data_IF_825954543351
#
_entry.id   IF_825954543351
#
_cell.length_a   1.000
_cell.length_b   1.000
_cell.length_c   1.000
_cell.angle_alpha   90.00
_cell.angle_beta   90.00
_cell.angle_gamma   90.00
#
_symmetry.space_group_name_H-M   'P 1'
#
loop_
_entity.id
_entity.type
_entity.pdbx_description
1 polymer ?
#
# COMPACT_ATOMS: atom_id res chain seq x y z
N UNK A 1 18.76 -9.83 35.31
CA UNK A 1 18.43 -10.48 33.56
C UNK A 1 17.36 -9.33 33.33
N UNK A 2 17.87 -8.26 32.79
CA UNK A 2 16.73 -7.34 32.06
C UNK A 2 15.48 -8.44 30.89
N UNK A 3 14.35 -8.80 31.23
CA UNK A 3 14.04 -9.21 30.29
C UNK A 3 13.39 -8.91 28.65
N UNK A 4 13.17 -9.54 28.17
CA UNK A 4 12.97 -8.97 26.46
C UNK A 4 11.91 -8.15 26.96
N UNK A 5 11.78 -7.26 25.76
CA UNK A 5 10.54 -5.75 25.97
C UNK A 5 9.99 -6.68 24.96
N UNK A 6 8.36 -6.58 25.53
CA UNK A 6 7.43 -6.96 24.95
C UNK A 6 6.34 -6.21 24.25
N UNK A 7 6.34 -6.19 22.94
CA UNK A 7 5.47 -5.38 21.78
C UNK A 7 3.94 -6.11 21.53
N UNK A 8 2.77 -5.34 21.50
CA UNK A 8 1.98 -5.61 21.34
C UNK A 8 1.60 -5.24 20.04
N UNK A 9 1.38 -6.03 18.98
CA UNK A 9 0.65 -5.35 17.44
C UNK A 9 -0.48 -5.80 16.98
N UNK A 10 -1.53 -4.76 16.98
CA UNK A 10 -2.98 -4.94 16.71
C UNK A 10 -3.35 -4.93 15.03
N UNK A 11 -3.76 -5.65 14.81
CA UNK A 11 -3.79 -5.99 13.07
C UNK A 11 -2.50 -7.01 12.52
N UNK A 12 -3.24 -8.27 11.92
CA UNK A 12 -2.05 -9.12 11.32
C UNK A 12 -2.49 -9.25 10.05
N UNK A 13 -2.56 -7.95 9.21
CA UNK A 13 -2.68 -7.72 7.38
C UNK A 13 -1.12 -7.41 6.87
N UNK A 14 -0.66 -7.36 5.90
CA UNK A 14 0.31 -6.96 5.25
C UNK A 14 1.68 -5.99 6.35
N UNK A 15 1.02 -5.13 6.77
CA UNK A 15 1.96 -3.84 7.13
C UNK A 15 1.99 -4.52 9.12
N UNK A 16 1.17 -5.35 9.62
CA UNK A 16 1.22 -5.69 10.99
C UNK A 16 2.12 -6.79 11.35
N UNK A 17 1.85 -7.68 9.99
CA UNK A 17 2.69 -9.22 10.06
C UNK A 17 4.58 -8.78 9.71
N UNK A 18 4.29 -7.67 8.72
CA UNK A 18 6.03 -7.54 8.63
C UNK A 18 6.50 -6.47 9.86
N UNK A 19 5.56 -5.56 10.75
CA UNK A 19 6.08 -5.48 11.60
C UNK A 19 6.37 -6.50 12.78
N UNK A 20 5.88 -7.56 12.73
CA UNK A 20 6.05 -8.35 13.90
C UNK A 20 7.30 -9.05 13.62
N UNK A 21 7.35 -9.30 12.30
CA UNK A 21 8.64 -10.00 12.44
C UNK A 21 10.28 -9.04 12.03
N UNK A 22 9.80 -8.21 11.53
CA UNK A 22 10.96 -6.81 11.82
C UNK A 22 11.52 -6.33 13.53
N UNK A 23 10.34 -6.49 14.26
CA UNK A 23 10.60 -5.78 15.45
C UNK A 23 10.99 -7.46 15.99
N UNK A 24 10.95 -8.41 15.75
CA UNK A 24 10.93 -9.94 16.40
C UNK A 24 12.60 -10.26 16.08
N UNK A 25 13.16 -9.68 14.83
CA UNK A 25 14.49 -9.60 14.23
C UNK A 25 15.51 -8.80 15.66
N UNK A 26 14.74 -7.66 15.91
CA UNK A 26 15.11 -6.94 17.09
C UNK A 26 15.40 -6.96 18.21
N UNK A 27 15.24 -8.56 18.74
CA UNK A 27 15.20 -9.76 19.76
C UNK A 27 13.90 -8.97 20.73
N UNK A 28 12.93 -8.24 20.42
CA UNK A 28 11.69 -8.16 20.93
C UNK A 28 10.55 -9.17 21.12
N UNK A 29 10.12 -9.08 22.57
CA UNK A 29 8.40 -10.67 22.22
C UNK A 29 7.16 -9.65 21.58
N UNK A 30 6.61 -10.26 20.86
CA UNK A 30 5.41 -10.12 20.40
C UNK A 30 4.16 -11.11 20.66
N UNK A 31 3.63 -10.08 20.85
CA UNK A 31 1.97 -10.21 21.12
C UNK A 31 1.04 -9.72 19.14
N UNK A 32 0.99 -10.24 18.49
CA UNK A 32 0.29 -10.12 17.26
C UNK A 32 -1.01 -10.94 17.70
N UNK A 33 -1.93 -9.51 17.54
CA UNK A 33 -3.54 -9.86 17.35
C UNK A 33 -4.13 -9.52 16.23
N UNK A 34 -5.04 -10.13 16.03
CA UNK A 34 -5.87 -10.38 15.02
C UNK A 34 -7.51 -10.87 15.44
N UNK A 35 -8.17 -10.15 14.17
CA UNK A 35 -9.40 -11.07 14.40
C UNK A 35 -9.94 -12.36 14.23
N UNK A 36 -9.00 -13.17 13.44
CA UNK A 36 -8.87 -14.08 13.08
C UNK A 36 -7.74 -14.28 12.17
N UNK A 37 -7.37 -15.82 11.85
CA UNK A 37 -5.92 -15.98 10.47
C UNK A 37 -6.79 -15.51 9.07
N UNK A 38 -5.90 -14.38 9.05
CA UNK A 38 -5.72 -13.94 7.76
C UNK A 38 -6.11 -15.56 6.61
N UNK A 39 -7.01 -15.72 5.60
CA UNK A 39 -7.71 -16.65 4.81
C UNK A 39 -7.25 -15.88 3.13
N UNK A 40 -7.15 -16.59 2.54
CA UNK A 40 -6.72 -16.59 0.93
C UNK A 40 -8.11 -15.68 0.63
N UNK A 41 -7.60 -14.74 0.06
CA UNK A 41 -8.95 -13.56 -0.87
C UNK A 41 -9.73 -14.53 -2.28
N UNK A 42 -10.49 -13.62 -2.83
CA UNK A 42 -11.30 -14.51 -3.81
C UNK A 42 -10.27 -14.12 -4.68
N UNK A 43 -10.37 -15.87 -5.80
CA UNK A 43 -9.28 -15.81 -6.87
C UNK A 43 -10.21 -15.68 -8.01
N UNK A 44 -9.44 -15.36 -8.97
CA UNK A 44 -10.23 -15.37 -10.41
C UNK A 44 -8.78 -15.61 -11.35
N UNK A 45 -9.29 -16.15 -12.28
CA UNK A 45 -8.34 -16.40 -13.61
C UNK A 45 -6.69 -16.87 -13.31
N UNK A 46 -6.82 -17.75 -11.77
CA UNK A 46 -5.55 -18.74 -11.01
C UNK A 46 -5.22 -17.18 -9.90
N UNK A 47 -5.58 -16.39 -10.02
CA UNK A 47 -4.78 -15.36 -9.16
C UNK A 47 -5.83 -14.94 -8.17
N UNK A 48 -4.80 -14.41 -7.44
CA UNK A 48 -5.43 -13.59 -5.82
C UNK A 48 -6.44 -12.23 -7.28
N UNK A 49 -7.06 -11.79 -6.64
CA UNK A 49 -8.48 -10.13 -7.35
C UNK A 49 -7.49 -9.14 -6.17
N UNK A 50 -7.45 -9.45 -5.02
CA UNK A 50 -6.37 -8.18 -4.17
C UNK A 50 -4.89 -8.64 -4.57
N UNK A 51 -4.17 -7.41 -5.16
CA UNK A 51 -2.61 -7.22 -5.85
C UNK A 51 -2.59 -5.61 -5.05
N UNK A 52 -1.32 -5.55 -4.72
CA UNK A 52 -0.37 -4.45 -4.59
C UNK A 52 0.67 -4.11 -4.98
N UNK A 53 0.91 -2.85 -5.72
CA UNK A 53 2.50 -2.59 -6.13
C UNK A 53 3.30 -2.26 -5.14
N UNK A 54 4.72 -2.57 -5.11
CA UNK A 54 5.64 -2.83 -4.19
C UNK A 54 6.43 -2.14 -4.98
N UNK A 55 7.34 -1.27 -3.87
CA UNK A 55 8.83 -0.43 -4.47
C UNK A 55 9.67 -1.19 -3.69
N UNK A 56 11.15 -1.12 -4.63
CA UNK A 56 12.02 -1.63 -4.37
C UNK A 56 12.21 -1.38 -2.67
N UNK A 57 12.12 -0.59 -2.06
CA UNK A 57 12.68 -0.27 -0.70
C UNK A 57 11.08 -1.57 0.19
N UNK A 58 10.10 -1.36 -0.37
CA UNK A 58 8.99 -2.54 0.04
C UNK A 58 9.88 -4.04 -0.04
N UNK A 59 10.38 -4.28 -1.22
CA UNK A 59 10.73 -5.60 -1.22
C UNK A 59 11.56 -5.99 -0.99
N UNK A 60 12.39 -5.35 -0.52
CA UNK A 60 14.07 -5.69 0.10
C UNK A 60 13.51 -5.81 1.93
N UNK A 61 12.56 -5.07 2.22
CA UNK A 61 12.20 -5.16 4.25
C UNK A 61 11.06 -6.56 3.60
N UNK A 62 10.41 -6.96 2.46
CA UNK A 62 9.71 -8.23 2.54
C UNK A 62 11.05 -9.51 2.73
N UNK A 63 12.19 -9.38 1.67
CA UNK A 63 13.02 -10.39 1.66
C UNK A 63 13.76 -10.62 2.91
N UNK A 64 14.34 -9.64 3.51
CA UNK A 64 14.92 -9.61 4.95
C UNK A 64 13.86 -10.91 5.97
N UNK A 65 12.79 -10.72 5.49
CA UNK A 65 11.79 -11.60 6.64
C UNK A 65 11.34 -12.82 6.16
N UNK A 66 10.93 -12.90 5.04
CA UNK A 66 10.71 -13.85 4.50
C UNK A 66 11.15 -14.02 2.66
N UNK A 67 11.02 -15.61 2.23
CA UNK A 67 11.50 -15.84 0.86
C UNK A 67 10.11 -14.33 -0.43
N UNK A 68 10.55 -14.37 -1.13
CA UNK A 68 9.74 -13.06 -2.24
C UNK A 68 8.87 -14.17 -3.06
N UNK A 69 7.68 -13.63 -3.20
CA UNK A 69 6.48 -14.96 -3.65
C UNK A 69 7.13 -14.78 -5.21
N UNK A 70 6.61 -16.25 -5.43
CA UNK A 70 7.53 -15.90 -7.15
C UNK A 70 6.48 -15.64 -8.15
N UNK A 71 5.20 -15.70 -8.02
CA UNK A 71 4.17 -14.93 -8.20
C UNK A 71 3.94 -13.22 -8.66
N UNK A 72 5.05 -12.61 -7.99
CA UNK A 72 5.03 -11.32 -8.27
C UNK A 72 5.28 -10.77 -9.48
N UNK A 73 4.65 -10.47 -10.43
CA UNK A 73 4.90 -9.38 -11.70
C UNK A 73 5.76 -8.26 -11.67
N UNK A 74 7.01 -8.37 -12.64
CA UNK A 74 7.62 -6.76 -12.07
C UNK A 74 6.90 -5.98 -13.15
N UNK A 75 7.46 -4.65 -12.95
CA UNK A 75 6.92 -4.00 -14.16
C UNK A 75 8.60 -2.86 -14.31
N UNK A 76 8.57 -2.96 -15.78
CA UNK A 76 9.91 -1.94 -16.11
C UNK A 76 9.49 -0.74 -16.55
N UNK A 77 8.17 -0.55 -17.01
CA UNK A 77 7.28 1.31 -17.55
C UNK A 77 6.24 1.39 -16.70
N UNK A 78 6.00 2.66 -16.55
CA UNK A 78 4.54 2.83 -16.52
C UNK A 78 4.39 4.06 -17.69
N UNK A 79 2.93 3.69 -17.89
CA UNK A 79 2.29 4.78 -19.11
C UNK A 79 0.91 5.49 -18.55
N UNK A 80 1.09 6.74 -18.38
CA UNK A 80 0.08 7.30 -18.01
C UNK A 80 -0.60 8.63 -18.39
N UNK A 81 -1.82 8.52 -19.29
CA UNK A 81 -2.51 9.08 -20.16
C UNK A 81 -3.91 9.63 -20.02
N UNK A 82 -4.52 10.68 -20.30
CA UNK A 82 -5.85 10.90 -19.92
C UNK A 82 -6.75 10.81 -21.19
N UNK A 83 -7.71 10.40 -21.09
CA UNK A 83 -8.60 10.11 -22.25
C UNK A 83 -9.12 11.52 -23.58
N UNK A 84 -8.74 12.80 -22.79
CA UNK A 84 -8.70 13.70 -23.76
C UNK A 84 -7.25 14.50 -23.93
N UNK A 85 -6.28 13.75 -23.57
CA UNK A 85 -5.18 14.58 -23.58
C UNK A 85 -4.29 13.87 -24.69
N UNK A 86 -3.50 15.23 -25.25
CA UNK A 86 -2.45 14.78 -26.09
C UNK A 86 -1.39 14.47 -26.03
N UNK A 87 -0.87 14.84 -24.13
CA UNK A 87 -0.21 14.42 -23.75
C UNK A 87 0.24 12.95 -22.77
N UNK A 88 1.10 12.32 -22.60
CA UNK A 88 0.85 11.21 -21.98
C UNK A 88 2.65 11.22 -21.45
N UNK A 89 2.43 10.73 -20.21
CA UNK A 89 3.76 10.11 -19.17
C UNK A 89 4.18 8.64 -19.52
N UNK A 90 5.34 8.66 -19.91
CA UNK A 90 6.03 7.47 -19.62
C UNK A 90 7.00 7.34 -18.93
N UNK A 91 7.25 6.44 -18.03
CA UNK A 91 8.42 6.13 -16.95
C UNK A 91 9.03 4.95 -17.57
N UNK A 92 10.45 4.97 -17.89
CA UNK A 92 10.91 3.55 -17.93
C UNK A 92 12.00 3.43 -16.62
N UNK A 93 12.46 1.97 -16.69
CA UNK A 93 13.42 2.02 -15.42
C UNK A 93 14.73 2.20 -16.32
N UNK A 94 14.48 1.97 -17.31
CA UNK A 94 16.04 2.30 -18.33
C UNK A 94 16.91 3.91 -17.84
N UNK A 95 15.46 4.55 -17.34
CA UNK A 95 15.64 5.86 -17.34
C UNK A 95 16.86 6.59 -16.05
N UNK A 96 16.03 5.27 -14.91
CA UNK A 96 16.72 5.40 -13.52
C UNK A 96 18.52 4.75 -13.23
N UNK A 97 18.50 3.46 -15.05
CA UNK A 97 19.35 2.38 -14.50
C UNK A 97 19.25 1.48 -13.20
N UNK A 98 17.99 1.25 -13.82
CA UNK A 98 17.58 -0.09 -12.85
C UNK A 98 17.10 -0.89 -13.88
N UNK A 99 16.87 -2.52 -12.72
CA UNK A 99 15.66 -3.40 -14.07
C UNK A 99 14.64 -3.25 -14.08
N UNK A 100 13.75 -2.99 -12.95
CA UNK A 100 12.01 -2.43 -13.06
C UNK A 100 12.05 -1.16 -12.13
N UNK A 101 10.98 -0.96 -12.43
CA UNK A 101 10.16 -0.21 -11.50
C UNK A 101 9.55 -0.89 -10.27
N UNK A 102 9.11 -1.83 -10.21
CA UNK A 102 8.60 -2.24 -9.07
C UNK A 102 8.10 -3.52 -9.66
N UNK A 103 7.35 -4.52 -8.51
CA UNK A 103 6.41 -5.57 -8.74
C UNK A 103 5.09 -5.40 -7.99
N UNK A 104 4.11 -5.66 -9.65
CA UNK A 104 2.48 -5.83 -8.15
C UNK A 104 2.66 -7.72 -7.74
N UNK A 105 2.56 -7.61 -6.45
CA UNK A 105 2.42 -8.67 -5.89
C UNK A 105 1.22 -9.53 -5.44
N UNK A 106 0.53 -10.49 -5.68
CA UNK A 106 -0.69 -10.58 -4.82
C UNK A 106 -0.85 -10.92 -3.26
N UNK A 107 -1.40 -10.69 -2.45
CA UNK A 107 -1.72 -10.17 -1.12
C UNK A 107 -1.86 -11.31 -0.50
N UNK A 108 -2.65 -12.88 -1.05
CA UNK A 108 -2.56 -14.34 -0.56
C UNK A 108 -1.31 -14.56 -0.31
N UNK A 109 -0.63 -14.76 -1.11
CA UNK A 109 0.20 -15.51 -1.17
C UNK A 109 1.72 -15.00 -0.12
N UNK A 110 1.64 -13.98 -0.46
CA UNK A 110 2.89 -13.06 0.39
C UNK A 110 2.34 -13.17 1.92
N UNK A 111 1.33 -12.50 2.26
CA UNK A 111 0.31 -12.85 3.44
C UNK A 111 0.42 -14.28 4.14
N UNK A 112 0.31 -14.79 3.57
CA UNK A 112 0.56 -16.61 3.51
C UNK A 112 2.00 -16.60 4.16
N UNK A 113 2.78 -16.71 3.18
CA UNK A 113 4.07 -16.35 3.58
C UNK A 113 4.71 -16.15 4.99
N UNK A 114 4.43 -14.96 4.89
CA UNK A 114 4.64 -13.61 6.39
C UNK A 114 3.57 -14.74 7.55
N UNK A 115 2.61 -15.40 7.65
CA UNK A 115 2.28 -15.73 8.79
C UNK A 115 2.68 -17.12 8.99
N UNK A 116 3.00 -18.47 7.91
CA UNK A 116 4.18 -19.09 8.44
C UNK A 116 5.25 -19.11 9.45
N UNK A 117 6.20 -18.30 8.56
CA UNK A 117 6.83 -17.74 9.78
C UNK A 117 6.76 -17.12 10.93
N UNK A 118 6.00 -16.29 11.42
CA UNK A 118 5.37 -15.94 12.26
C UNK A 118 4.74 -17.20 13.40
N UNK A 119 4.06 -18.34 12.59
CA UNK A 119 3.60 -19.32 12.79
C UNK A 119 4.48 -20.49 13.76
N UNK A 120 5.89 -20.00 13.12
CA UNK A 120 7.00 -20.73 13.37
C UNK A 120 7.72 -20.02 13.98
N UNK A 121 7.44 -18.78 14.94
CA UNK A 121 8.94 -17.98 15.22
C UNK A 121 8.38 -17.64 16.74
N UNK A 122 9.39 -18.76 17.94
CA UNK A 122 8.54 -18.97 19.35
C UNK A 122 8.10 -17.88 20.07
N UNK A 123 9.05 -16.36 19.64
CA UNK A 123 9.23 -14.99 20.32
C UNK A 123 7.80 -14.64 19.94
N UNK A 124 6.92 -15.09 19.23
CA UNK A 124 5.61 -14.27 18.31
C UNK A 124 4.59 -14.74 19.06
N UNK A 125 3.43 -14.45 19.85
CA UNK A 125 2.77 -15.15 20.06
C UNK A 125 1.55 -14.22 19.11
N UNK A 126 0.49 -15.43 18.38
CA UNK A 126 -0.62 -14.86 18.04
C UNK A 126 -2.25 -15.09 19.22
N UNK A 127 -2.53 -14.10 19.05
CA UNK A 127 -3.70 -13.89 19.58
C UNK A 127 -5.26 -13.63 18.63
N UNK A 128 -6.01 -14.15 18.55
CA UNK A 128 -7.07 -14.10 18.22
C UNK A 128 -8.15 -13.84 19.04
N UNK A 129 -8.96 -12.17 19.00
CA UNK A 129 -9.70 -11.99 19.21
C UNK A 129 -9.87 -10.34 19.11
N UNK A 130 -11.11 -9.27 18.99
CA UNK A 130 -10.98 -8.03 18.87
C UNK A 130 -10.79 -7.17 20.12
N UNK A 131 -9.92 -6.15 20.36
CA UNK A 131 -9.49 -4.85 21.02
C UNK A 131 -10.52 -4.66 21.92
N UNK A 132 -11.47 -4.39 22.88
CA UNK A 132 -12.41 -3.92 23.24
C UNK A 132 -12.01 -2.51 23.96
N UNK A 133 -10.53 -2.72 24.56
CA UNK A 133 -10.20 -1.40 25.42
C UNK A 133 -8.18 -1.25 24.95
N UNK A 134 -7.99 -0.28 25.69
CA UNK A 134 -6.90 0.24 25.37
C UNK A 134 -6.15 1.05 26.37
N UNK A 135 -5.72 0.80 27.52
CA UNK A 135 -5.20 1.75 29.14
C UNK A 135 -3.97 1.34 29.10
N UNK A 136 -3.54 2.87 29.31
CA UNK A 136 -2.12 2.93 29.39
C UNK A 136 -1.67 3.51 30.91
N UNK A 137 -0.65 2.37 31.35
CA UNK A 137 -0.02 2.99 33.07
C UNK A 137 1.05 3.44 32.95
N UNK A 138 1.66 3.74 33.99
CA UNK A 138 3.02 4.01 34.11
C UNK A 138 4.03 2.74 33.47
N UNK A 139 4.84 3.10 32.54
CA UNK A 139 5.97 1.92 32.11
C UNK A 139 4.60 0.92 31.39
N UNK A 140 3.98 0.88 30.90
CA UNK A 140 2.89 -0.52 30.32
C UNK A 140 1.95 0.30 29.65
N UNK A 141 1.21 -0.28 28.65
CA UNK A 141 0.07 -0.03 28.04
C UNK A 141 -0.65 -1.41 28.22
N UNK A 142 -1.95 -1.83 28.24
CA UNK A 142 -3.00 -2.92 28.72
C UNK A 142 -3.92 -2.56 27.43
N UNK A 143 -4.18 -3.92 26.85
CA UNK A 143 -5.57 -4.60 25.77
C UNK A 143 -6.31 -5.31 26.27
N UNK A 144 -7.70 -5.02 26.81
CA UNK A 144 -8.03 -5.94 27.00
C UNK A 144 -9.37 -6.55 25.57
N UNK A 145 -9.24 -7.70 25.51
CA UNK A 145 -9.98 -8.55 24.73
C UNK A 145 -10.88 -9.11 25.70
N UNK A 146 -12.24 -9.96 24.88
CA UNK A 146 -13.55 -10.35 25.26
C UNK A 146 -13.40 -11.38 26.36
N UNK A 147 -12.12 -12.10 26.25
CA UNK A 147 -11.64 -13.23 27.76
C UNK A 147 -10.43 -13.14 28.23
N UNK A 148 -9.78 -12.28 27.85
CA UNK A 148 -8.34 -11.71 28.32
C UNK A 148 -7.64 -10.67 28.09
N UNK A 149 -6.62 -9.98 28.63
CA UNK A 149 -6.13 -9.09 28.73
C UNK A 149 -4.48 -9.24 28.42
N UNK A 150 -3.53 -8.62 27.46
CA UNK A 150 -2.61 -8.49 27.61
C UNK A 150 -1.81 -6.84 27.58
N UNK A 151 -0.68 -7.21 28.50
CA UNK A 151 -0.17 -6.45 29.11
C UNK A 151 1.21 -6.14 28.03
N UNK A 152 1.89 -5.07 27.96
CA UNK A 152 2.76 -4.82 26.82
C UNK A 152 3.86 -3.56 27.07
N UNK A 153 5.06 -3.47 26.91
CA UNK A 153 5.70 -2.21 26.68
C UNK A 153 5.40 -1.01 25.68
N UNK A 154 5.12 -1.90 24.63
CA UNK A 154 4.53 -0.47 23.52
C UNK A 154 3.13 -1.27 23.05
N UNK A 155 1.93 -0.77 22.45
CA UNK A 155 1.03 -1.12 21.67
C UNK A 155 1.48 -0.60 19.80
N UNK A 156 1.16 -1.06 18.52
CA UNK A 156 1.67 -0.90 17.51
C UNK A 156 0.01 -1.21 17.15
N UNK A 157 -0.56 0.06 16.65
CA UNK A 157 -1.62 -0.62 15.91
C UNK A 157 -1.44 -0.13 14.50
N UNK A 158 -2.40 -1.34 13.32
CA UNK A 158 -1.79 -1.82 12.09
C UNK A 158 -3.08 -2.33 11.56
N UNK A 159 -4.61 -2.04 12.54
CA UNK A 159 -5.40 -2.68 12.65
C UNK A 159 -6.37 -1.77 11.45
N UNK A 160 -5.85 -1.48 10.36
CA UNK A 160 -6.25 -1.13 9.31
C UNK A 160 -7.69 0.16 9.56
N UNK A 161 -8.31 0.05 8.05
CA UNK A 161 -8.75 2.10 8.15
C UNK A 161 -9.70 2.33 8.84
N UNK A 162 -10.44 0.52 9.89
CA UNK A 162 -11.39 1.00 10.85
C UNK A 162 -11.15 0.39 12.28
N UNK A 163 -9.72 0.95 12.02
CA UNK A 163 -8.86 0.82 13.40
C UNK A 163 -9.82 0.85 14.80
N UNK A 164 -9.96 -0.43 15.61
CA UNK A 164 -10.67 -0.17 17.12
C UNK A 164 -9.70 0.34 17.64
N UNK A 165 -8.23 -0.08 17.71
CA UNK A 165 -7.24 0.56 18.63
C UNK A 165 -7.64 2.22 18.34
N UNK A 166 -8.02 3.07 17.51
CA UNK A 166 -7.99 4.33 17.14
C UNK A 166 -9.46 4.70 17.56
N UNK A 167 -10.38 3.89 17.53
CA UNK A 167 -11.43 4.36 17.95
C UNK A 167 -11.58 4.38 19.48
N UNK A 168 -11.33 2.94 19.91
CA UNK A 168 -11.59 3.19 21.72
C UNK A 168 -10.77 4.67 22.06
N UNK A 169 -9.22 4.41 21.45
CA UNK A 169 -8.81 5.94 22.10
C UNK A 169 -9.52 7.27 21.31
N UNK A 170 -10.46 7.14 21.35
CA UNK A 170 -11.40 8.69 20.03
C UNK A 170 -10.05 9.37 19.92
N UNK A 171 -9.25 9.14 19.12
CA UNK A 171 -8.47 9.63 17.87
C UNK A 171 -9.45 10.30 17.41
N UNK A 172 -9.36 11.99 16.74
CA UNK A 172 -10.08 12.51 15.77
C UNK A 172 -9.26 12.01 14.68
N UNK A 173 -10.20 11.90 13.41
CA UNK A 173 -9.62 11.72 12.15
C UNK A 173 -10.56 12.34 11.34
N UNK A 174 -9.91 12.81 10.22
CA UNK A 174 -10.56 13.24 8.68
C UNK A 174 -10.30 12.17 8.10
N UNK A 175 -11.94 12.32 7.79
CA UNK A 175 -12.18 11.38 6.64
C UNK A 175 -12.66 12.74 5.69
N UNK A 176 -12.56 12.26 4.51
CA UNK A 176 -12.65 12.86 3.35
C UNK A 176 -12.76 12.13 2.30
N UNK A 177 -14.76 11.75 1.94
CA UNK A 177 -15.32 10.82 1.02
C UNK A 177 -14.52 11.48 -0.50
N UNK A 178 -14.22 10.68 -1.48
CA UNK A 178 -14.08 10.82 -2.47
C UNK A 178 -15.41 11.38 -3.51
N UNK A 179 -16.24 10.45 -3.34
CA UNK A 179 -17.41 10.14 -4.55
C UNK A 179 -17.50 9.27 -5.23
N UNK A 180 -16.09 9.13 -4.77
CA UNK A 180 -15.78 7.09 -5.70
C UNK A 180 -15.90 5.75 -4.88
N UNK A 181 -15.99 4.91 -6.28
CA UNK A 181 -15.86 3.67 -5.44
C UNK A 181 -14.81 2.83 -6.58
N UNK A 182 -13.90 2.15 -6.03
CA UNK A 182 -13.28 1.08 -6.74
C UNK A 182 -13.93 -0.29 -7.05
N UNK A 183 -13.26 -0.57 -8.44
CA UNK A 183 -13.74 -1.70 -9.03
C UNK A 183 -12.32 -2.40 -9.27
N UNK A 184 -11.81 -3.74 -8.93
CA UNK A 184 -10.97 -4.36 -8.62
C UNK A 184 -10.86 -5.78 -9.44
N UNK A 185 -10.31 -6.16 -10.41
CA UNK A 185 -10.84 -7.64 -10.78
C UNK A 185 -9.25 -8.05 -11.32
N UNK A 186 -9.26 -9.14 -11.56
CA UNK A 186 -8.30 -9.86 -12.63
C UNK A 186 -8.77 -9.64 -14.22
N UNK A 187 -7.88 -9.79 -15.28
CA UNK A 187 -8.69 -9.89 -16.51
C UNK A 187 -7.15 -10.73 -17.51
N UNK A 188 -7.63 -11.38 -18.70
CA UNK A 188 -6.81 -11.65 -19.56
C UNK A 188 -6.74 -10.82 -20.78
N UNK A 189 -5.70 -10.82 -21.40
CA UNK A 189 -5.33 -10.37 -22.09
C UNK A 189 -5.30 -10.77 -24.15
N UNK A 190 -5.73 -10.39 -24.85
CA UNK A 190 -4.89 -10.80 -26.29
C UNK A 190 -3.77 -10.93 -26.60
N UNK A 191 -2.89 -9.93 -26.32
CA UNK A 191 -1.45 -9.39 -26.29
C UNK A 191 -0.93 -9.11 -24.54
N UNK A 192 0.09 -8.95 -24.89
CA UNK A 192 0.80 -8.68 -23.61
C UNK A 192 0.81 -7.45 -23.32
N UNK A 193 1.13 -7.34 -21.69
CA UNK A 193 0.93 -5.90 -21.07
C UNK A 193 2.71 -5.75 -21.36
N UNK A 194 3.24 -6.02 -21.72
CA UNK A 194 4.93 -5.76 -22.47
C UNK A 194 5.50 -5.36 -20.69
N UNK A 195 5.14 -5.89 -19.66
CA UNK A 195 5.65 -5.39 -18.29
C UNK A 195 5.59 -3.79 -17.82
N UNK A 196 4.21 -3.57 -18.13
CA UNK A 196 4.17 -1.73 -18.50
C UNK A 196 2.82 -1.75 -17.51
N UNK A 197 2.90 -0.93 -16.35
CA UNK A 197 2.12 -0.33 -15.66
C UNK A 197 1.56 0.27 -16.80
N UNK A 198 -0.28 0.30 -16.34
CA UNK A 198 -0.81 1.41 -18.12
C UNK A 198 -2.10 2.03 -17.09
N UNK A 199 -2.16 3.05 -17.00
CA UNK A 199 -2.88 3.58 -16.27
C UNK A 199 -3.61 5.11 -16.99
N UNK A 200 -5.03 5.09 -16.97
CA UNK A 200 -5.88 6.06 -17.69
C UNK A 200 -6.62 6.78 -16.90
N UNK A 201 -6.44 8.04 -17.40
CA UNK A 201 -7.58 9.10 -16.32
C UNK A 201 -8.74 9.43 -17.19
N UNK A 202 -9.97 8.81 -17.28
CA UNK A 202 -10.80 8.46 -18.02
C UNK A 202 -11.47 10.01 -16.72
N UNK A 203 -12.90 10.30 -17.28
CA UNK A 203 -13.90 11.93 -16.87
C UNK A 203 -14.26 11.11 -15.61
N UNK A 204 -14.69 9.59 -15.59
CA UNK A 204 -15.29 9.46 -14.08
C UNK A 204 -14.34 8.96 -12.79
N UNK A 205 -12.73 8.60 -13.04
CA UNK A 205 -11.75 8.11 -12.73
C UNK A 205 -10.94 7.39 -13.46
N UNK A 206 -9.66 7.48 -12.62
CA UNK A 206 -8.49 6.41 -13.04
C UNK A 206 -9.31 5.03 -13.40
N UNK A 207 -8.70 4.58 -14.38
CA UNK A 207 -8.23 3.05 -15.12
C UNK A 207 -7.15 2.64 -14.90
N UNK A 208 -6.79 1.61 -14.05
CA UNK A 208 -5.51 1.00 -14.09
C UNK A 208 -5.42 -0.33 -14.44
N UNK A 209 -4.27 -0.70 -15.27
CA UNK A 209 -4.20 -2.03 -15.65
C UNK A 209 -2.15 -2.71 -15.04
N UNK A 210 -2.53 -3.41 -13.92
CA UNK A 210 -1.11 -3.37 -13.24
C UNK A 210 -0.63 -5.01 -13.82
N UNK A 211 0.09 -5.15 -14.69
CA UNK A 211 1.12 -6.18 -15.09
C UNK A 211 1.30 -7.37 -14.10
N UNK A 212 0.47 -8.81 -13.96
CA UNK A 212 0.86 -9.72 -13.53
C UNK A 212 2.33 -10.59 -13.85
N UNK A 213 2.78 -11.33 -13.19
CA UNK A 213 3.89 -12.06 -13.69
C UNK A 213 3.50 -13.04 -15.03
N UNK A 214 2.17 -13.77 -15.26
CA UNK A 214 1.82 -13.70 -16.71
C UNK A 214 1.47 -12.76 -17.66
N UNK A 215 2.47 -12.98 -18.52
CA UNK A 215 2.30 -11.85 -19.89
C UNK A 215 0.80 -11.30 -20.13
N UNK A 216 -0.27 -12.13 -20.18
CA UNK A 216 -1.10 -12.02 -20.81
C UNK A 216 -2.22 -11.13 -19.63
N UNK A 217 -2.01 -11.16 -18.54
CA UNK A 217 -3.05 -11.03 -16.95
C UNK A 217 -2.47 -9.76 -16.94
N UNK A 218 -3.91 -9.15 -16.50
CA UNK A 218 -3.49 -7.87 -15.32
C UNK A 218 -4.25 -7.76 -14.24
N UNK A 219 -3.93 -7.46 -13.22
CA UNK A 219 -4.90 -6.61 -12.01
C UNK A 219 -5.23 -5.42 -12.36
N UNK A 220 -7.03 -5.37 -12.46
CA UNK A 220 -7.60 -3.89 -12.90
C UNK A 220 -8.09 -3.59 -11.17
N UNK A 221 -7.89 -1.93 -11.15
CA UNK A 221 -8.26 -0.87 -10.91
C UNK A 221 -9.01 0.39 -11.31
N UNK A 222 -10.02 0.42 -11.38
CA UNK A 222 -10.79 1.12 -11.66
C UNK A 222 -11.80 1.96 -10.67
N UNK A 223 -11.48 3.33 -10.65
CA UNK A 223 -12.20 4.38 -9.75
C UNK A 223 -12.93 4.82 -10.32
N UNK A 224 -14.54 4.49 -10.04
CA UNK A 224 -15.15 5.54 -11.11
C UNK A 224 -16.87 5.87 -9.71
N UNK A 225 -17.77 6.16 -10.68
CA UNK A 225 -18.92 6.56 -9.53
C UNK A 225 -19.64 5.81 -8.93
N UNK A 226 -20.35 5.81 -8.03
CA UNK A 226 -21.15 4.79 -7.91
C UNK A 226 -22.17 4.21 -9.17
N UNK A 227 -23.00 5.22 -10.01
CA UNK A 227 -23.49 4.82 -11.37
C UNK A 227 -23.00 3.86 -11.96
N UNK A 228 -21.63 4.57 -12.36
CA UNK A 228 -20.50 3.80 -13.42
C UNK A 228 -20.34 2.50 -12.84
N UNK A 229 -20.26 2.07 -11.03
CA UNK A 229 -19.74 0.70 -11.05
C UNK A 229 -20.77 0.30 -10.71
N UNK A 230 -22.72 0.60 -10.43
CA UNK A 230 -23.66 -0.34 -10.63
C UNK A 230 -23.95 -0.68 -12.05
N UNK A 231 -23.48 -0.21 -13.18
CA UNK A 231 -23.66 -0.79 -14.62
C UNK A 231 -22.74 -1.15 -14.79
N UNK A 232 -21.44 -0.99 -14.55
CA UNK A 232 -20.10 -1.98 -14.38
C UNK A 232 -20.80 -3.56 -13.91
N UNK A 233 -21.34 -3.56 -13.14
CA UNK A 233 -21.34 -4.95 -12.37
C UNK A 233 -22.53 -5.53 -12.52
N UNK A 234 -23.73 -4.73 -13.29
CA UNK A 234 -24.69 -5.57 -14.01
C UNK A 234 -24.18 -5.72 -15.36
N UNK A 235 -22.98 -5.75 -16.00
CA UNK A 235 -22.82 -6.38 -17.23
C UNK A 235 -22.67 -7.73 -17.29
N UNK A 236 -22.43 -9.02 -18.14
CA UNK A 236 -22.37 -9.77 -18.33
C UNK A 236 -20.69 -9.78 -18.52
N UNK A 237 -20.32 -10.86 -18.29
CA UNK A 237 -18.58 -10.78 -18.72
C UNK A 237 -18.05 -10.47 -19.69
N UNK A 238 -18.75 -11.24 -21.21
CA UNK A 238 -18.33 -10.56 -22.38
C UNK A 238 -18.67 -8.97 -22.67
N UNK A 239 -19.66 -8.65 -22.07
CA UNK A 239 -20.04 -6.91 -22.32
C UNK A 239 -18.98 -6.21 -21.22
N UNK A 240 -18.75 -6.61 -20.18
CA UNK A 240 -17.73 -6.17 -19.18
C UNK A 240 -16.58 -6.17 -20.02
N UNK A 241 -15.95 -6.84 -20.72
CA UNK A 241 -14.51 -7.38 -21.13
C UNK A 241 -14.40 -6.48 -22.23
N UNK A 242 -15.37 -6.07 -23.61
CA UNK A 242 -15.92 -5.23 -24.25
C UNK A 242 -15.45 -3.84 -23.89
N UNK A 243 -16.34 -3.59 -23.03
CA UNK A 243 -16.29 -2.36 -21.88
C UNK A 243 -14.97 -1.80 -21.70
N UNK A 244 -14.12 -2.47 -20.75
CA UNK A 244 -13.12 -2.14 -20.06
C UNK A 244 -11.69 -2.22 -21.42
N UNK A 245 -12.12 -2.98 -22.28
CA UNK A 245 -11.27 -2.92 -23.63
C UNK A 245 -11.35 -1.59 -24.07
N UNK A 246 -12.24 -0.81 -24.15
CA UNK A 246 -12.59 0.17 -24.95
C UNK A 246 -12.43 1.31 -24.30
N UNK A 247 -12.55 1.22 -22.80
CA UNK A 247 -11.54 2.16 -22.16
C UNK A 247 -10.35 2.60 -22.19
N UNK A 248 -9.74 1.09 -22.52
CA UNK A 248 -8.11 1.23 -22.41
C UNK A 248 -7.77 1.24 -23.79
N UNK A 249 -8.72 1.65 -24.83
CA UNK A 249 -8.32 2.08 -26.31
C UNK A 249 -7.73 0.26 -26.71
N UNK A 250 -8.06 -0.41 -26.94
CA UNK A 250 -8.24 -1.94 -27.34
C UNK A 250 -6.48 -1.88 -27.53
N UNK A 251 -5.74 -1.39 -26.82
CA UNK A 251 -3.96 -1.64 -26.72
C UNK A 251 -3.69 -2.65 -26.90
N UNK A 252 -4.55 -4.24 -26.27
CA UNK A 252 -3.65 -4.80 -26.10
C UNK A 252 -4.51 -5.97 -26.62
N UNK A 253 -5.45 -5.37 -27.89
CA UNK A 253 -6.31 -6.52 -28.66
C UNK A 253 -7.84 -6.47 -27.82
N UNK A 254 -8.52 -7.96 -27.35
CA UNK A 254 -9.31 -7.88 -27.21
C UNK A 254 -9.11 -8.11 -25.56
N UNK A 255 -10.01 -7.70 -24.03
CA UNK A 255 -9.93 -8.45 -23.29
C UNK A 255 -10.60 -9.71 -23.30
N UNK A 256 -10.26 -11.31 -23.47
CA UNK A 256 -11.21 -12.42 -23.56
C UNK A 256 -11.64 -13.43 -22.44
N UNK A 257 -10.96 -12.61 -20.99
CA UNK A 257 -11.68 -12.63 -19.88
C UNK A 257 -11.42 -12.31 -18.87
N UNK A 258 -12.84 -11.84 -17.65
CA UNK A 258 -12.12 -10.77 -16.64
C UNK A 258 -13.34 -12.29 -15.13
N UNK A 259 -12.29 -12.06 -14.37
CA UNK A 259 -12.33 -12.68 -12.75
C UNK A 259 -13.82 -12.24 -12.22
N UNK A 260 -14.37 -12.42 -11.27
CA UNK A 260 -15.26 -11.72 -10.32
C UNK A 260 -14.97 -10.27 -9.77
N UNK A 261 -15.75 -9.66 -10.17
CA UNK A 261 -15.35 -8.29 -10.27
C UNK A 261 -15.71 -7.26 -8.36
N UNK A 262 -14.83 -7.26 -7.73
CA UNK A 262 -14.75 -6.87 -6.11
C UNK A 262 -14.88 -4.94 -5.94
N UNK A 263 -15.89 -4.84 -5.11
CA UNK A 263 -16.09 -3.08 -5.06
C UNK A 263 -16.02 -2.46 -3.96
N UNK A 264 -15.11 -1.61 -3.44
CA UNK A 264 -14.96 -0.90 -2.30
C UNK A 264 -14.60 0.71 -2.64
N UNK A 265 -15.75 1.47 -1.50
CA UNK A 265 -15.72 2.87 -1.41
C UNK A 265 -14.37 3.61 -0.65
N UNK A 266 -13.92 4.18 -2.47
CA UNK A 266 -12.88 5.32 -2.20
C UNK A 266 -12.84 6.04 -1.03
N UNK A 267 -11.88 6.48 -0.08
CA UNK A 267 -12.16 7.30 1.18
C UNK A 267 -10.34 7.59 1.47
N UNK A 268 -10.33 9.07 1.25
CA UNK A 268 -9.11 9.59 2.20
C UNK A 268 -9.44 9.90 3.45
N UNK A 269 -8.66 9.06 4.42
CA UNK A 269 -8.33 9.02 6.07
C UNK A 269 -6.91 9.67 6.41
N UNK A 270 -6.83 10.54 7.64
CA UNK A 270 -5.54 11.01 8.32
C UNK A 270 -6.39 10.62 9.99
N UNK A 271 -5.59 9.87 10.82
CA UNK A 271 -5.95 10.39 12.29
C UNK A 271 -5.00 11.72 12.74
N UNK A 272 -5.67 12.36 13.40
CA UNK A 272 -4.96 13.61 14.22
C UNK A 272 -3.34 13.41 14.34
N UNK A 273 -2.83 12.42 15.42
CA UNK A 273 -1.83 11.96 15.31
C UNK A 273 -1.65 10.04 15.61
N UNK A 274 -0.41 9.92 15.11
CA UNK A 274 0.16 8.88 14.68
C UNK A 274 0.26 8.27 16.52
N UNK A 275 0.80 9.27 17.09
CA UNK A 275 0.93 8.71 19.02
C UNK A 275 -0.09 9.55 19.78
N UNK A 276 -1.13 8.43 19.69
CA UNK A 276 -2.42 8.87 20.92
C UNK A 276 -1.77 9.06 22.60
N UNK A 277 -0.85 7.96 22.72
CA UNK A 277 -0.71 7.72 24.44
C UNK A 277 0.92 7.41 24.02
N UNK A 278 1.67 8.08 24.94
CA UNK A 278 3.16 7.52 24.81
C UNK A 278 3.46 6.64 24.32
N UNK A 279 2.96 5.53 24.86
CA UNK A 279 2.99 3.95 24.26
C UNK A 279 2.28 3.58 23.39
N UNK A 280 1.61 4.04 22.85
CA UNK A 280 0.34 3.65 21.53
C UNK A 280 1.53 4.42 20.35
N UNK A 281 1.15 3.81 19.03
CA UNK A 281 1.69 3.96 17.92
C UNK A 281 0.48 3.36 16.65
N UNK A 282 0.00 4.97 16.13
CA UNK A 282 -0.83 4.15 14.59
C UNK A 282 0.17 4.13 13.35
N UNK A 283 -0.11 3.07 12.68
CA UNK A 283 1.22 3.10 11.52
C UNK A 283 0.16 2.48 10.47
N UNK A 284 0.53 2.70 9.32
CA UNK A 284 -0.52 1.83 8.20
C UNK A 284 -1.98 2.86 7.86
N UNK A 285 -2.75 1.76 7.45
CA UNK A 285 -4.00 2.40 7.13
C UNK A 285 -4.66 2.83 8.81
N UNK A 286 -4.33 2.25 9.95
CA UNK A 286 -5.10 2.66 11.02
C UNK A 286 -4.63 4.41 11.32
N UNK A 287 -3.42 4.88 10.81
CA UNK A 287 -2.62 6.34 11.07
C UNK A 287 -3.36 7.05 9.44
N UNK A 288 -3.64 6.30 8.15
CA UNK A 288 -3.90 7.20 6.99
C UNK A 288 -4.05 6.11 6.08
N UNK A 289 -5.19 6.59 5.67
CA UNK A 289 -5.91 5.89 3.91
C UNK A 289 -5.63 7.18 2.96
N UNK A 290 -4.83 6.45 1.46
CA UNK A 290 -4.58 7.14 0.73
C UNK A 290 -5.52 6.67 -0.23
N UNK A 291 -5.82 7.61 -1.42
CA UNK A 291 -6.35 6.89 -2.94
C UNK A 291 -5.58 5.86 -3.57
N UNK A 292 -5.64 4.82 -3.88
CA UNK A 292 -5.21 3.67 -4.93
C UNK A 292 -4.30 4.51 -5.82
N UNK A 293 -4.75 5.60 -6.09
CA UNK A 293 -3.44 6.28 -7.11
C UNK A 293 -2.27 5.75 -7.14
N UNK A 294 -1.49 4.94 -7.81
CA UNK A 294 -0.60 4.21 -7.83
C UNK A 294 -0.38 3.39 -7.00
N UNK A 295 -1.33 2.52 -6.14
CA UNK A 295 -0.95 1.46 -5.01
C UNK A 295 -0.18 1.97 -3.88
N UNK A 296 -0.24 3.07 -3.75
CA UNK A 296 1.34 3.46 -2.34
C UNK A 296 0.76 3.23 -1.21
N UNK A 297 -0.48 2.51 -0.89
CA UNK A 297 -1.35 2.69 0.41
C UNK A 297 -0.23 1.91 1.63
N UNK A 298 0.10 0.77 1.04
CA UNK A 298 0.84 -0.46 1.22
C UNK A 298 2.62 -0.32 1.49
N UNK A 299 3.06 0.52 0.81
CA UNK A 299 4.49 1.30 0.24
C UNK A 299 4.61 2.39 1.68
N UNK A 300 3.73 3.10 1.78
CA UNK A 300 3.41 3.87 2.73
C UNK A 300 3.72 3.05 4.54
N UNK A 301 3.03 2.22 4.87
CA UNK A 301 2.69 1.11 5.42
C UNK A 301 4.27 0.74 5.52
N UNK A 302 4.86 0.35 4.65
CA UNK A 302 5.93 -0.87 4.56
C UNK A 302 7.26 0.26 5.53
N UNK A 303 7.25 2.03 4.85
CA UNK A 303 7.85 3.10 4.98
C UNK A 303 7.48 3.36 6.39
N UNK A 304 6.29 3.01 7.57
CA UNK A 304 6.32 3.55 9.03
C UNK A 304 6.71 2.34 9.48
N UNK A 305 6.96 0.64 8.83
CA UNK A 305 7.20 -0.32 9.52
C UNK A 305 9.14 0.18 9.57
N UNK A 306 9.89 0.91 8.54
CA UNK A 306 11.33 1.15 8.24
C UNK A 306 11.37 2.10 9.35
N UNK A 307 11.13 3.33 9.21
CA UNK A 307 10.68 4.43 10.16
C UNK A 307 10.72 4.24 11.80
N UNK A 308 9.82 3.15 11.76
CA UNK A 308 9.83 2.33 13.60
C UNK A 308 10.63 1.49 14.22
N UNK A 309 11.12 0.63 13.11
CA UNK A 309 12.88 0.28 13.38
C UNK A 309 13.80 0.81 13.88
N UNK A 310 14.04 2.01 13.23
CA UNK A 310 14.94 3.31 13.31
C UNK A 310 14.21 4.13 15.03
N UNK A 311 13.30 3.72 14.96
CA UNK A 311 12.85 4.96 16.87
C UNK A 311 13.09 4.12 17.11
N UNK A 312 12.46 2.78 17.58
CA UNK A 312 12.33 1.50 19.16
C UNK A 312 14.20 1.16 19.23
N UNK A 313 14.17 1.99 20.43
CA UNK A 313 15.60 1.69 21.01
C UNK A 313 15.36 0.94 22.77
N UNK A 314 16.06 0.16 23.24
CA UNK A 314 16.06 0.09 24.54
C UNK A 314 17.17 0.75 25.12
N UNK A 315 17.00 1.90 26.00
CA UNK A 315 18.43 1.89 26.99
C UNK A 315 17.85 2.05 28.35
N UNK A 316 19.05 1.19 28.79
CA UNK A 316 19.09 1.19 30.55
C UNK A 316 17.73 0.16 31.20
N UNK A 317 17.51 -0.78 29.95
CA UNK A 317 16.50 -1.82 30.09
C UNK A 317 15.17 -1.43 29.75
N UNK A 318 14.66 -0.03 29.20
CA UNK A 318 13.44 0.26 29.15
C UNK A 318 13.37 0.98 27.91
N UNK A 319 12.01 1.53 26.88
CA UNK A 319 12.33 1.86 25.66
C UNK A 319 12.23 3.40 25.54
N UNK A 320 12.50 4.27 24.85
CA UNK A 320 13.29 5.34 24.79
C UNK A 320 11.80 6.02 23.69
N UNK A 321 11.68 6.70 24.97
CA UNK A 321 9.67 7.39 24.33
C UNK A 321 10.03 8.56 23.06
N UNK A 322 11.08 9.07 23.70
CA UNK A 322 11.78 9.95 22.56
C UNK A 322 11.52 9.83 21.32
N UNK A 323 11.93 8.55 20.72
CA UNK A 323 12.19 8.06 19.70
C UNK A 323 10.90 8.11 18.94
N UNK A 324 9.42 7.50 19.97
CA UNK A 324 8.37 7.34 19.27
C UNK A 324 8.08 9.24 18.85
N UNK A 325 7.93 10.12 19.27
CA UNK A 325 7.50 10.79 18.88
C UNK A 325 8.20 11.64 18.39
N UNK A 326 9.19 11.41 17.67
CA UNK A 326 9.81 12.44 16.21
C UNK A 326 9.41 11.42 15.73
N UNK A 327 9.26 9.90 15.65
CA UNK A 327 8.52 9.23 14.38
C UNK A 327 7.38 9.50 14.46
N UNK A 328 6.17 9.52 15.23
CA UNK A 328 5.19 10.14 14.79
C UNK A 328 5.05 11.09 14.48
N UNK A 329 5.61 12.63 14.50
CA UNK A 329 5.83 13.39 13.75
C UNK A 329 6.13 13.81 12.10
N UNK A 330 7.49 12.64 12.28
CA UNK A 330 7.64 12.45 11.12
C UNK A 330 6.77 11.61 10.16
N UNK A 331 6.11 10.72 10.82
CA UNK A 331 5.00 10.04 9.58
C UNK A 331 3.87 10.77 9.47
N UNK A 332 2.97 11.78 10.37
CA UNK A 332 2.04 12.50 10.23
C UNK A 332 2.26 13.48 9.43
N UNK A 333 3.55 14.42 9.27
CA UNK A 333 3.98 15.19 8.20
C UNK A 333 4.31 14.91 7.04
N UNK A 334 5.00 13.60 6.44
CA UNK A 334 4.53 12.59 5.33
C UNK A 334 3.23 12.53 4.99
N UNK A 335 2.49 11.91 6.02
CA UNK A 335 0.96 11.33 5.16
C UNK A 335 0.57 13.00 5.12
N UNK A 336 0.25 13.92 5.93
CA UNK A 336 -0.38 15.00 5.49
C UNK A 336 0.12 15.75 3.96
N UNK A 337 1.42 15.69 3.63
CA UNK A 337 2.15 16.56 2.57
C UNK A 337 1.48 15.57 1.18
N UNK A 338 1.46 14.30 1.54
CA UNK A 338 1.15 13.05 0.51
C UNK A 338 -0.38 13.09 0.31
N UNK A 339 -1.02 13.19 0.98
CA UNK A 339 -2.57 13.73 0.80
C UNK A 339 -2.93 14.72 -0.07
N UNK A 340 -1.91 15.84 0.88
CA UNK A 340 -2.23 17.03 -0.24
C UNK A 340 -2.04 17.11 -1.93
N UNK A 341 -0.77 16.39 -1.71
CA UNK A 341 -0.52 16.23 -3.33
C UNK A 341 -1.84 15.31 -3.90
N UNK A 342 -1.93 14.13 -3.98
CA UNK A 342 -2.81 13.04 -4.08
C UNK A 342 -4.62 13.81 -4.19
N UNK A 343 -4.48 14.92 -3.51
CA UNK A 343 -6.33 15.95 -3.13
C UNK A 343 -5.88 16.68 -4.71
N UNK A 344 -4.63 17.09 -4.51
CA UNK A 344 -4.56 18.33 -5.65
C UNK A 344 -4.43 17.93 -6.80
N UNK A 345 -3.77 16.26 -7.57
CA UNK A 345 -3.84 15.47 -8.44
C UNK A 345 -5.56 15.22 -8.90
N UNK A 346 -6.02 14.86 -7.78
CA UNK A 346 -7.29 14.20 -8.14
C UNK A 346 -8.64 16.06 -8.46
N UNK A 347 -7.80 17.15 -7.79
CA UNK A 347 -8.79 18.28 -8.45
C UNK A 347 -7.93 18.64 -9.70
N UNK A 348 -7.02 18.31 -10.16
CA UNK A 348 -6.31 18.85 -11.45
C UNK A 348 -6.91 17.91 -12.79
N UNK A 349 -7.24 16.64 -12.39
CA UNK A 349 -8.02 15.42 -13.09
C UNK A 349 -9.90 15.25 -12.94
N UNK A 350 -9.99 15.45 -11.61
CA UNK A 350 -11.55 15.95 -11.69
C UNK A 350 -12.08 16.67 -12.73
N UNK A 351 -11.59 17.62 -13.07
CA UNK A 351 -12.50 19.02 -13.97
C UNK A 351 -12.10 18.96 -14.94
N UNK A 352 -13.26 19.14 -16.33
CA UNK A 352 -13.68 18.59 -17.52
C UNK A 352 -13.45 20.19 -18.20
N UNK A 353 -13.28 21.35 -17.48
CA UNK A 353 -13.31 22.37 -17.89
C UNK A 353 -11.64 22.70 -18.20
N UNK A 354 -11.69 23.44 -19.95
CA UNK A 354 -10.81 24.14 -21.08
C UNK A 354 -9.37 24.39 -20.57
N UNK A 355 -9.63 25.07 -19.00
CA UNK A 355 -8.34 25.93 -18.56
C UNK A 355 -7.63 24.88 -17.47
N UNK A 356 -8.34 23.76 -16.80
CA UNK A 356 -7.76 23.29 -16.33
C UNK A 356 -6.77 22.08 -17.15
N UNK A 357 -7.91 21.46 -17.81
CA UNK A 357 -6.80 20.79 -19.16
C UNK A 357 -6.12 21.19 -19.98
N UNK A 358 -5.81 22.35 -20.03
CA UNK A 358 -4.64 23.89 -20.57
C UNK A 358 -3.40 23.16 -19.80
N UNK A 359 -3.98 23.89 -18.35
CA UNK A 359 -2.51 23.25 -17.38
C UNK A 359 -2.13 22.30 -17.08
N UNK A 360 -2.98 20.99 -17.27
CA UNK A 360 -2.57 19.43 -17.11
C UNK A 360 -1.73 19.34 -18.21
N UNK A 361 -1.57 19.67 -19.09
CA UNK A 361 -1.24 19.52 -20.76
C UNK A 361 -0.17 20.41 -20.60
N UNK A 362 0.19 21.49 -19.84
CA UNK A 362 1.50 22.18 -19.81
C UNK A 362 2.52 21.31 -18.70
N UNK A 363 1.52 20.87 -17.56
CA UNK A 363 2.16 20.23 -16.48
C UNK A 363 2.86 19.20 -16.90
N UNK A 364 2.22 18.63 -17.35
CA UNK A 364 2.33 16.98 -18.22
C UNK A 364 3.17 17.44 -19.35
N UNK A 365 3.40 17.89 -19.96
CA UNK A 365 4.77 18.15 -20.83
C UNK A 365 5.95 19.30 -19.93
N UNK A 366 5.79 19.92 -19.03
CA UNK A 366 6.77 20.13 -18.29
C UNK A 366 7.54 19.12 -17.70
N UNK A 367 6.75 18.19 -17.24
CA UNK A 367 7.38 16.90 -16.80
C UNK A 367 7.93 15.93 -17.38
N UNK A 368 7.46 15.75 -18.62
CA UNK A 368 8.09 14.36 -19.68
C UNK A 368 9.36 15.70 -20.29
N UNK A 369 9.60 16.53 -20.27
CA UNK A 369 10.74 17.99 -21.05
C UNK A 369 11.55 18.15 -20.21
N UNK A 370 11.62 17.78 -18.65
CA UNK A 370 12.10 17.84 -17.23
C UNK A 370 13.25 16.70 -16.89
N UNK A 371 13.92 15.59 -17.33
CA UNK A 371 14.34 14.95 -17.37
C UNK A 371 15.02 14.64 -15.40
N UNK A 372 14.58 15.63 -15.11
CA UNK A 372 15.48 15.85 -13.50
C UNK A 372 14.17 15.40 -12.27
N UNK A 373 12.83 16.00 -12.85
CA UNK A 373 11.46 16.48 -12.46
C UNK A 373 11.23 15.09 -12.13
N UNK A 374 11.27 14.42 -13.53
CA UNK A 374 10.53 13.48 -13.67
C UNK A 374 11.72 12.08 -12.86
N UNK A 375 12.58 11.91 -13.12
CA UNK A 375 13.54 11.13 -12.29
C UNK A 375 13.02 11.39 -10.98
N UNK A 376 12.91 12.69 -10.40
CA UNK A 376 12.98 12.74 -8.98
C UNK A 376 11.31 11.95 -8.22
N UNK A 377 10.35 12.38 -9.57
CA UNK A 377 8.90 11.60 -9.46
C UNK A 377 9.13 10.29 -9.22
N UNK A 378 9.76 9.73 -9.99
CA UNK A 378 10.38 8.30 -10.00
C UNK A 378 10.87 7.81 -8.81
N UNK A 379 11.93 8.13 -8.49
CA UNK A 379 12.55 7.64 -7.25
C UNK A 379 11.78 7.87 -6.08
N UNK A 380 11.11 9.21 -5.85
CA UNK A 380 9.94 9.05 -4.38
C UNK A 380 8.78 8.00 -5.00
N UNK A 381 8.25 7.48 -5.91
CA UNK A 381 7.29 6.33 -6.24
C UNK A 381 8.24 5.23 -5.93
N UNK A 382 9.60 4.91 -6.13
CA UNK A 382 10.55 3.68 -6.06
C UNK A 382 10.91 3.66 -4.41
N UNK A 383 10.15 4.55 -3.48
CA UNK A 383 11.14 4.27 -1.89
C UNK A 383 11.83 5.58 -1.72
N UNK A 384 12.23 6.49 -2.30
CA UNK A 384 13.47 7.33 -2.12
C UNK A 384 14.40 6.79 -2.30
N UNK A 385 15.81 8.01 -1.71
CA UNK A 385 16.86 7.90 -2.81
C UNK A 385 17.81 6.59 -1.90
N UNK A 386 17.29 6.08 -1.16
CA UNK A 386 17.65 4.50 -0.34
C UNK A 386 17.71 3.68 -1.60
N UNK A 387 16.67 3.84 -2.86
CA UNK A 387 16.86 2.84 -3.74
C UNK A 387 17.88 2.69 -4.77
N UNK A 388 18.55 4.21 -4.88
CA UNK A 388 19.83 4.42 -5.48
C UNK A 388 20.85 3.93 -4.80
N UNK A 389 21.13 3.36 -3.69
CA UNK A 389 22.03 3.25 -3.54
C UNK A 389 22.70 1.76 -3.62
N UNK A 390 21.45 0.55 -3.31
CA UNK A 390 21.43 -0.33 -4.01
C UNK A 390 22.02 -0.75 -5.31
N UNK A 391 21.14 0.04 -6.47
CA UNK A 391 21.91 -0.21 -8.01
C UNK A 391 23.35 0.18 -8.17
N UNK A 392 24.06 0.61 -7.65
CA UNK A 392 24.73 1.32 -7.63
C UNK A 392 26.05 0.07 -6.78
N UNK A 393 25.54 -0.52 -5.75
CA UNK A 393 26.18 -1.67 -5.00
C UNK A 393 26.49 -2.83 -6.11
N UNK A 394 25.21 -2.75 -6.77
CA UNK A 394 25.02 -4.00 -7.66
C UNK A 394 25.58 -4.04 -9.14
N UNK A 395 26.33 -2.81 -9.51
CA UNK A 395 26.90 -2.58 -9.97
C UNK A 395 28.25 -2.73 -10.07
N UNK A 396 28.93 -2.88 -8.30
CA UNK A 396 30.25 -2.74 -7.86
C UNK A 396 29.97 -4.19 -7.73
N UNK A 397 29.42 -5.16 -7.51
CA UNK A 397 29.71 -6.47 -6.52
C UNK A 397 29.87 -7.38 -8.69
N UNK A 398 29.61 -6.98 -9.60
CA UNK A 398 29.33 -6.97 -10.75
C UNK A 398 30.43 -7.12 -11.93
N UNK A 399 31.71 -6.28 -11.65
CA UNK A 399 32.71 -5.63 -11.99
C UNK A 399 33.75 -6.40 -11.34
#
# INVERSE_FOLDING_TARGET
>A
MSGRKHIAIAGGGLVGAVTALALQQRGFDISLIDRERPVPGPQGLGMDIRNVALSHSSRRLIESLVDWPEQAGEFKAMHVWEQWGVNSLHFDAADLGCDCLGWVAEVAPLLSALWQTIETTPSIQTVFGEVESVTEREGSVTLCLQERSIEADLLIASDGARSGVRNHLKVPTQIRPTGQMALTTVVELEHSHQHTAWQRFLVDGPLAFLPSKQENYCSVVWSQSQQSLDANLAMSDGEFCQHIGRAMESRFGDVTAVAQRLSFPLQQQLASTAQPLPRVLLIGDALRVVHPLAGLGVNLGFEDVRGLLGSVDVMDGDLVPRGFTKFARQRLLKSRLMLGVLSGLQTLYGQSDPMTSWVRNIGVGAVNTTDWLKQQIMLEALGGFDALDAAENVKTMRA
#
